data_IF_456983903022
#
_entry.id   IF_456983903022
#
_cell.length_a   1.000
_cell.length_b   1.000
_cell.length_c   1.000
_cell.angle_alpha   90.00
_cell.angle_beta   90.00
_cell.angle_gamma   90.00
#
_symmetry.space_group_name_H-M   'P 1'
#
loop_
_entity.id
_entity.type
_entity.pdbx_description
1 polymer ?
#
# COMPACT_ATOMS: atom_id res chain seq x y z
N UNK A 1 4.26 -15.56 1.62
CA UNK A 1 3.14 -14.69 2.38
C UNK A 1 3.34 -13.72 3.27
N UNK A 2 2.74 -12.94 2.81
CA UNK A 2 2.70 -11.82 3.69
C UNK A 2 1.37 -11.95 5.18
N UNK A 3 1.65 -11.90 6.54
CA UNK A 3 0.46 -12.06 7.24
C UNK A 3 0.23 -10.79 8.08
N UNK A 4 -1.56 -10.58 7.99
CA UNK A 4 -1.86 -9.48 8.83
C UNK A 4 -2.40 -10.03 9.80
N UNK A 5 -2.37 -8.85 11.40
CA UNK A 5 -2.24 -9.34 12.34
C UNK A 5 -4.06 -9.27 12.40
N UNK A 6 -4.65 -10.07 13.05
CA UNK A 6 -6.27 -9.92 12.67
C UNK A 6 -6.76 -9.05 13.60
N UNK A 7 -6.55 -8.67 14.47
CA UNK A 7 -7.32 -7.18 14.90
C UNK A 7 -6.70 -5.63 14.32
N UNK A 8 -6.22 -6.08 12.99
CA UNK A 8 -5.87 -4.96 12.74
C UNK A 8 -6.69 -3.35 12.17
N UNK A 9 -6.81 -1.98 13.07
CA UNK A 9 -7.80 -1.46 13.25
C UNK A 9 -7.20 0.22 12.43
N UNK A 10 -7.37 0.26 11.68
CA UNK A 10 -6.69 1.64 10.34
C UNK A 10 -8.04 3.02 11.01
N UNK A 11 -7.23 4.27 10.86
CA UNK A 11 -7.90 5.68 11.33
C UNK A 11 -7.41 6.16 10.26
N UNK A 12 -8.31 7.10 9.66
CA UNK A 12 -8.15 7.96 8.66
C UNK A 12 -7.88 9.52 9.81
N UNK A 13 -7.24 10.70 9.65
CA UNK A 13 -7.14 11.68 10.42
C UNK A 13 -8.37 12.38 9.94
N UNK A 14 -9.12 12.47 8.64
CA UNK A 14 -10.29 13.40 8.51
C UNK A 14 -11.36 12.67 8.58
N UNK A 15 -11.74 11.56 9.34
CA UNK A 15 -12.78 10.58 9.68
C UNK A 15 -12.80 9.86 10.94
N UNK A 16 -11.58 9.63 11.66
CA UNK A 16 -11.50 9.41 12.55
C UNK A 16 -12.04 7.67 13.17
N UNK A 17 -12.55 7.61 11.85
CA UNK A 17 -13.68 6.02 12.27
C UNK A 17 -12.41 5.03 11.93
N UNK A 18 -12.70 3.97 12.57
CA UNK A 18 -12.09 2.45 12.21
C UNK A 18 -12.50 1.59 10.84
N UNK A 19 -11.83 1.79 9.83
CA UNK A 19 -12.02 1.19 8.51
C UNK A 19 -11.01 -0.14 8.41
N UNK A 20 -11.93 -0.75 7.63
CA UNK A 20 -11.14 -2.15 7.52
C UNK A 20 -10.71 -2.21 5.98
N UNK A 21 -9.73 -1.80 6.04
CA UNK A 21 -9.01 -1.71 4.65
C UNK A 21 -8.10 -3.03 3.94
N UNK A 22 -8.67 -4.08 5.23
CA UNK A 22 -8.03 -5.28 4.87
C UNK A 22 -8.98 -6.01 3.96
N UNK A 23 -10.38 -5.76 4.34
CA UNK A 23 -11.32 -6.88 3.49
C UNK A 23 -11.98 -5.63 2.09
N UNK A 24 -10.99 -4.75 1.62
CA UNK A 24 -11.43 -3.87 0.69
C UNK A 24 -10.49 -5.09 -0.91
N UNK A 25 -11.45 -4.87 -1.56
CA UNK A 25 -10.61 -5.61 -2.91
C UNK A 25 -10.12 -4.89 -3.41
N UNK A 26 -8.75 -4.98 -3.62
CA UNK A 26 -7.99 -4.43 -4.37
C UNK A 26 -6.88 -5.56 -5.04
N UNK A 27 -6.35 -5.11 -6.62
CA UNK A 27 -5.74 -5.75 -7.09
C UNK A 27 -3.88 -5.65 -6.19
N UNK A 28 -3.85 -4.50 -5.50
CA UNK A 28 -2.66 -4.58 -5.18
C UNK A 28 -2.46 -3.74 -3.74
N UNK A 29 -1.61 -3.80 -2.84
CA UNK A 29 -1.72 -3.29 -1.55
C UNK A 29 -0.13 -2.86 -1.38
N UNK A 30 -0.03 -1.69 -1.01
CA UNK A 30 1.38 -1.24 -0.11
C UNK A 30 1.23 -1.13 0.87
N UNK A 31 2.02 -2.03 2.13
CA UNK A 31 2.17 -1.37 2.99
C UNK A 31 3.28 -1.27 4.09
N UNK A 32 3.56 -0.26 4.66
CA UNK A 32 5.10 0.22 5.29
C UNK A 32 4.76 -0.01 6.51
N UNK A 33 6.06 -0.24 6.94
CA UNK A 33 5.69 -0.41 8.98
C UNK A 33 6.87 0.59 9.14
N UNK A 34 6.99 1.05 9.91
CA UNK A 34 7.56 2.14 10.70
C UNK A 34 7.52 2.06 12.35
N UNK A 35 9.01 1.41 12.78
CA UNK A 35 9.34 1.67 13.81
C UNK A 35 9.63 3.08 14.40
N UNK A 36 9.02 3.43 15.49
CA UNK A 36 9.64 4.79 15.66
C UNK A 36 10.28 5.36 17.22
N UNK A 37 11.04 4.23 17.59
CA UNK A 37 12.07 4.15 18.30
C UNK A 37 13.37 4.80 17.64
N UNK A 38 13.50 5.11 16.33
CA UNK A 38 14.67 5.51 15.53
C UNK A 38 13.89 7.07 15.46
N UNK A 39 14.42 8.09 15.03
CA UNK A 39 13.83 9.60 14.54
C UNK A 39 12.80 9.47 14.43
N UNK A 40 12.07 9.47 14.30
CA UNK A 40 10.34 9.48 13.82
C UNK A 40 10.12 10.31 12.69
N UNK A 41 10.21 11.88 12.84
CA UNK A 41 10.54 13.20 12.35
C UNK A 41 11.01 13.26 10.94
N UNK A 42 12.84 12.63 10.80
CA UNK A 42 13.03 12.10 9.72
C UNK A 42 13.07 10.91 8.96
N UNK A 43 12.35 9.89 9.24
CA UNK A 43 11.95 8.50 8.42
C UNK A 43 10.42 8.88 7.46
N UNK A 44 9.90 9.30 7.89
CA UNK A 44 8.59 9.43 7.59
C UNK A 44 8.11 10.08 6.11
N UNK A 45 8.97 11.08 6.16
CA UNK A 45 9.14 12.42 4.91
C UNK A 45 7.17 12.64 4.09
N UNK A 46 6.90 12.55 5.39
CA UNK A 46 5.03 12.63 4.86
C UNK A 46 4.64 13.49 3.98
N UNK A 47 5.14 14.65 3.27
CA UNK A 47 5.62 14.84 2.03
C UNK A 47 5.72 14.03 0.70
N UNK A 48 6.42 13.17 0.82
CA UNK A 48 7.30 12.13 -0.26
C UNK A 48 5.28 11.28 -0.31
N UNK A 49 5.12 10.78 0.27
CA UNK A 49 3.97 9.70 0.42
C UNK A 49 2.91 10.13 -0.39
N UNK A 50 2.64 11.73 0.21
CA UNK A 50 1.27 11.96 -0.88
C UNK A 50 1.78 12.01 -2.13
N UNK A 51 2.48 12.90 -2.68
CA UNK A 51 3.22 12.35 -4.11
C UNK A 51 2.93 11.13 -4.62
N UNK A 52 3.59 9.89 -3.70
CA UNK A 52 3.93 8.57 -4.17
C UNK A 52 2.33 7.99 -4.96
N UNK A 53 1.48 8.51 -4.00
CA UNK A 53 0.30 7.89 -4.07
C UNK A 53 -0.45 8.52 -5.06
N UNK A 54 -0.41 9.62 -5.06
CA UNK A 54 -0.91 10.08 -6.37
C UNK A 54 -0.23 9.43 -7.81
N UNK A 55 1.29 8.80 -7.87
CA UNK A 55 1.57 8.96 -8.82
C UNK A 55 0.85 7.12 -9.05
N UNK A 56 1.06 6.47 -8.32
CA UNK A 56 0.43 5.12 -8.04
C UNK A 56 -0.97 5.24 -8.37
N UNK A 57 -2.10 6.25 -7.87
CA UNK A 57 -3.35 6.18 -8.61
C UNK A 57 -3.56 6.71 -9.96
N UNK A 58 -2.15 7.31 -10.64
CA UNK A 58 -2.67 7.79 -11.99
C UNK A 58 -2.32 6.48 -12.69
N UNK A 59 -1.41 5.79 -12.21
CA UNK A 59 -0.95 4.96 -13.07
C UNK A 59 -1.48 3.01 -12.64
N UNK A 60 -2.60 3.00 -12.12
CA UNK A 60 -3.42 2.09 -11.39
C UNK A 60 -5.11 1.93 -12.38
N UNK A 61 -5.34 1.31 -12.97
CA UNK A 61 -6.18 0.78 -13.39
C UNK A 61 -7.58 1.24 -12.14
N UNK A 62 -7.18 0.45 -10.93
CA UNK A 62 -8.51 0.89 -10.40
C UNK A 62 -7.30 1.64 -8.54
N UNK A 63 -8.27 2.93 -8.89
CA UNK A 63 -7.78 4.02 -8.46
C UNK A 63 -7.80 4.19 -6.96
N UNK A 64 -7.86 2.97 -6.52
CA UNK A 64 -8.03 2.89 -5.20
C UNK A 64 -6.48 1.70 -4.44
N UNK A 65 -5.39 1.81 -4.51
CA UNK A 65 -4.61 0.65 -4.04
C UNK A 65 -4.09 1.47 -2.90
N UNK A 66 -4.70 0.56 -2.07
CA UNK A 66 -4.70 0.98 -0.32
C UNK A 66 -3.06 1.26 -0.20
N UNK A 67 -2.46 2.59 0.58
CA UNK A 67 -1.14 2.25 1.03
C UNK A 67 -1.35 2.56 2.55
N UNK A 68 -1.23 1.34 3.47
CA UNK A 68 -1.17 1.24 4.53
C UNK A 68 -0.04 1.46 5.69
N UNK A 69 -0.26 1.81 6.64
CA UNK A 69 0.96 2.84 7.63
C UNK A 69 0.69 1.65 8.89
N UNK A 70 1.66 0.51 9.34
CA UNK A 70 1.77 0.79 10.37
C UNK A 70 2.87 1.11 11.22
N UNK A 71 1.91 1.75 12.31
CA UNK A 71 3.25 2.19 13.13
C UNK A 71 3.42 1.90 14.39
N UNK A 72 4.72 1.02 14.88
CA UNK A 72 4.66 0.76 16.26
C UNK A 72 5.73 1.97 16.74
N UNK A 73 4.43 2.88 17.72
CA UNK A 73 5.34 3.96 18.41
C UNK A 73 5.38 3.63 19.72
N UNK A 74 6.59 4.65 19.91
CA UNK A 74 7.24 4.60 21.07
C UNK A 74 6.47 5.27 21.92
N UNK A 75 5.47 6.69 21.40
CA UNK A 75 4.42 7.50 21.98
C UNK A 75 3.49 7.38 20.88
N UNK A 76 2.33 7.23 21.61
CA UNK A 76 1.56 7.32 20.44
C UNK A 76 0.53 8.54 20.24
N UNK A 77 0.74 9.47 21.29
CA UNK A 77 0.14 10.58 21.34
C UNK A 77 1.14 11.90 20.13
N UNK A 78 2.43 11.54 20.59
CA UNK A 78 3.60 12.25 19.92
C UNK A 78 2.98 12.18 18.17
N UNK A 79 3.17 10.86 17.91
CA UNK A 79 2.98 10.34 16.43
C UNK A 79 1.46 10.95 16.10
N UNK A 80 0.15 10.88 16.77
CA UNK A 80 -0.64 11.82 16.56
C UNK A 80 -0.90 12.73 16.15
N UNK A 81 0.04 13.65 17.13
CA UNK A 81 0.20 15.08 16.75
C UNK A 81 0.95 15.54 15.72
N UNK A 82 1.70 14.28 15.55
CA UNK A 82 2.59 14.76 13.55
C UNK A 82 1.83 14.59 12.87
N UNK A 83 1.10 13.46 12.73
CA UNK A 83 0.08 13.27 11.63
C UNK A 83 -0.74 14.05 11.43
N UNK A 84 -1.65 14.73 12.50
CA UNK A 84 -2.57 15.97 12.65
C UNK A 84 -1.83 16.88 12.02
N UNK A 85 -0.28 17.70 12.22
CA UNK A 85 0.40 19.02 12.09
C UNK A 85 0.28 18.76 10.72
N UNK A 86 0.64 17.37 9.88
CA UNK A 86 1.20 17.33 8.34
C UNK A 86 -0.15 17.16 7.82
N UNK A 87 -1.58 16.82 7.97
CA UNK A 87 -2.69 16.57 7.47
C UNK A 87 -2.64 14.92 6.48
N UNK A 88 -1.98 14.27 7.66
CA UNK A 88 -1.63 13.24 7.03
C UNK A 88 -3.00 11.83 6.52
N UNK A 89 -3.75 12.07 5.61
CA UNK A 89 -4.88 11.57 5.20
C UNK A 89 -5.10 10.28 5.10
N UNK A 90 -3.58 9.52 4.81
CA UNK A 90 -3.60 8.16 4.74
C UNK A 90 -3.57 7.28 5.75
N UNK A 91 -4.65 5.77 5.49
CA UNK A 91 -5.14 4.92 6.74
C UNK A 91 -3.37 4.55 7.33
N UNK A 92 -3.77 4.65 9.05
CA UNK A 92 -2.60 4.46 9.82
C UNK A 92 -3.49 3.64 10.90
N UNK A 93 -2.52 2.54 11.30
CA UNK A 93 -2.57 1.72 12.02
C UNK A 93 -1.77 1.53 13.59
N UNK A 94 -1.89 2.15 14.46
CA UNK A 94 -1.04 2.03 15.94
C UNK A 94 -1.29 0.80 16.22
N UNK A 95 -0.08 -0.29 15.72
CA UNK A 95 0.17 -1.24 16.05
C UNK A 95 0.99 -1.61 17.35
N UNK A 96 0.49 -1.16 18.77
CA UNK A 96 1.20 -0.99 19.87
C UNK A 96 1.91 -2.11 20.40
N UNK A 97 2.16 -3.36 19.91
CA UNK A 97 2.10 -4.85 19.79
C UNK A 97 3.25 -5.08 19.85
N UNK A 98 3.35 -4.33 18.18
CA UNK A 98 4.67 -5.19 17.29
C UNK A 98 4.07 -5.99 16.55
N UNK A 99 2.92 -6.25 16.37
CA UNK A 99 2.37 -7.64 15.73
C UNK A 99 2.78 -8.18 14.47
N UNK A 100 2.47 -6.81 13.62
CA UNK A 100 3.09 -6.98 12.02
C UNK A 100 4.54 -7.45 12.22
N UNK A 101 5.25 -7.03 12.86
CA UNK A 101 6.69 -7.51 12.49
C UNK A 101 6.75 -8.48 13.23
N UNK A 102 6.32 -9.26 14.40
CA UNK A 102 6.40 -10.68 14.98
C UNK A 102 5.89 -11.62 14.00
N UNK A 103 4.90 -11.37 13.02
CA UNK A 103 4.13 -12.38 12.25
C UNK A 103 5.47 -12.67 11.12
N UNK A 104 5.78 -11.60 10.61
CA UNK A 104 6.77 -11.52 9.73
C UNK A 104 8.05 -10.92 9.90
N UNK A 105 8.74 -10.86 10.80
CA UNK A 105 10.14 -11.68 11.25
C UNK A 105 10.99 -10.07 10.20
N UNK A 106 10.49 -8.68 10.05
CA UNK A 106 11.01 -7.66 9.26
C UNK A 106 12.46 -7.27 9.48
N UNK A 107 13.34 -7.65 8.29
CA UNK A 107 14.52 -6.84 8.59
C UNK A 107 14.89 -5.22 9.37
N UNK A 108 16.04 -5.18 9.92
CA UNK A 108 16.01 -4.20 10.84
C UNK A 108 16.33 -3.04 10.16
N UNK A 109 16.67 -2.79 9.13
CA UNK A 109 16.61 -2.03 7.61
C UNK A 109 15.59 -1.57 7.11
N UNK A 110 15.40 -0.20 7.29
CA UNK A 110 13.86 0.33 7.22
C UNK A 110 13.89 0.49 5.61
N UNK A 111 14.93 0.62 4.70
CA UNK A 111 14.79 0.44 3.44
C UNK A 111 14.35 -0.87 3.09
N UNK A 112 14.15 -1.82 3.57
CA UNK A 112 13.19 -2.74 3.43
C UNK A 112 11.76 -2.93 3.77
N UNK A 113 11.12 -1.96 5.05
CA UNK A 113 10.21 -2.55 5.45
C UNK A 113 8.74 -2.27 4.93
N UNK A 114 8.99 -1.49 3.75
CA UNK A 114 7.77 -1.54 2.58
C UNK A 114 7.88 -2.70 1.55
N UNK A 115 6.35 -3.04 1.31
CA UNK A 115 6.15 -3.80 0.57
C UNK A 115 5.30 -3.77 -0.36
N UNK A 116 5.01 -4.22 -1.86
CA UNK A 116 4.25 -4.14 -2.30
C UNK A 116 3.38 -5.64 -2.52
N UNK A 117 2.81 -5.77 -2.05
CA UNK A 117 1.41 -7.16 -2.24
C UNK A 117 0.59 -7.31 -3.36
N UNK A 118 0.48 -8.40 -4.14
CA UNK A 118 -0.88 -8.64 -4.37
C UNK A 118 -2.47 -8.38 -3.80
N UNK A 119 -3.32 -9.47 -4.85
CA UNK A 119 -4.51 -9.04 -4.15
C UNK A 119 -4.48 -10.37 -3.18
N UNK A 120 -3.81 -11.82 -3.29
CA UNK A 120 -3.23 -12.98 -2.33
C UNK A 120 -2.25 -12.65 -0.96
N UNK A 121 -1.82 -11.50 -0.85
CA UNK A 121 -1.03 -10.79 0.27
C UNK A 121 0.37 -11.45 -0.16
N UNK A 122 0.49 -12.06 -1.57
CA UNK A 122 1.82 -12.56 -1.79
C UNK A 122 2.73 -10.92 -1.65
N UNK A 123 4.23 -11.24 -1.79
CA UNK A 123 5.36 -10.17 -1.96
C UNK A 123 5.72 -9.75 -3.45
N UNK A 124 5.23 -8.87 -3.90
CA UNK A 124 5.84 -8.35 -5.24
C UNK A 124 6.80 -7.98 -5.50
N UNK A 125 7.44 -6.76 -4.55
CA UNK A 125 8.43 -6.13 -4.14
C UNK A 125 8.26 -5.56 -3.10
N UNK A 126 9.43 -5.65 -2.25
CA UNK A 126 10.22 -4.57 -1.32
C UNK A 126 11.21 -3.33 -1.38
N UNK A 127 10.88 -2.36 -0.55
CA UNK A 127 11.60 -1.79 -0.88
C UNK A 127 10.93 -0.11 -0.22
N UNK A 128 11.86 0.57 0.33
CA UNK A 128 10.63 1.73 0.66
C UNK A 128 11.11 2.51 -0.78
N UNK A 129 9.90 3.22 -1.52
CA UNK A 129 9.62 3.93 -2.69
C UNK A 129 10.12 5.98 -2.38
N UNK A 130 11.05 6.01 -1.61
CA UNK A 130 11.82 6.77 -1.50
C UNK A 130 12.95 6.56 -2.43
N UNK A 131 13.11 5.87 -2.62
CA UNK A 131 14.58 5.34 -3.35
C UNK A 131 13.59 5.38 -4.97
N UNK A 132 14.22 5.88 -5.73
CA UNK A 132 13.74 6.40 -7.22
C UNK A 132 13.70 5.06 -7.67
N UNK A 133 14.49 3.82 -7.68
CA UNK A 133 14.72 2.91 -8.38
C UNK A 133 13.74 2.06 -8.12
N UNK A 134 13.52 1.66 -6.62
CA UNK A 134 12.05 0.95 -6.31
C UNK A 134 10.65 1.28 -6.24
N UNK A 135 10.88 2.71 -6.43
CA UNK A 135 9.58 3.37 -7.06
C UNK A 135 9.11 3.24 -8.31
N UNK A 136 9.94 3.38 -9.19
CA UNK A 136 10.28 2.84 -10.30
C UNK A 136 9.66 1.29 -10.58
N UNK A 137 10.17 0.13 -9.85
CA UNK A 137 9.72 -1.12 -10.13
C UNK A 137 8.14 -1.17 -9.24
N UNK A 138 7.75 -0.48 -8.84
CA UNK A 138 6.61 -0.62 -7.80
C UNK A 138 5.55 -0.08 -8.69
N UNK A 139 5.86 1.00 -9.83
CA UNK A 139 4.74 2.04 -11.01
C UNK A 139 4.68 0.84 -12.00
N UNK A 140 5.77 0.25 -12.36
CA UNK A 140 6.01 -0.54 -13.27
C UNK A 140 5.24 -2.12 -12.82
N UNK A 141 4.93 -2.76 -12.02
CA UNK A 141 4.72 -3.78 -11.80
C UNK A 141 2.71 -3.45 -11.77
N UNK A 142 2.37 -2.26 -11.57
CA UNK A 142 1.33 -1.78 -11.27
C UNK A 142 0.55 -1.86 -12.41
N UNK A 143 1.33 -1.33 -13.27
CA UNK A 143 0.86 -0.53 -14.74
C UNK A 143 1.31 -1.97 -15.69
N UNK A 144 1.98 -2.64 -15.47
CA UNK A 144 1.84 -4.09 -16.41
C UNK A 144 0.47 -4.98 -16.29
N UNK A 145 -0.33 -4.75 -15.72
CA UNK A 145 -1.54 -5.63 -15.46
C UNK A 145 -2.50 -4.53 -16.40
N UNK A 146 -2.36 -3.42 -16.46
CA UNK A 146 -3.08 -2.24 -17.14
C UNK A 146 -2.96 -2.72 -18.53
N UNK A 147 -1.95 -3.30 -19.06
CA UNK A 147 -1.16 -3.92 -20.67
C UNK A 147 -2.01 -5.32 -20.67
N UNK A 148 -2.00 -6.24 -19.60
CA UNK A 148 -2.37 -7.32 -20.36
C UNK A 148 -4.04 -7.81 -20.41
N UNK A 149 -5.16 -6.97 -19.28
CA UNK A 149 -6.13 -6.86 -19.02
C UNK A 149 -6.88 -6.05 -20.58
N UNK A 150 -6.08 -5.16 -21.12
CA UNK A 150 -6.30 -4.81 -22.01
C UNK A 150 -6.48 -5.57 -23.63
N UNK A 151 -5.04 -6.34 -23.54
CA UNK A 151 -5.33 -7.43 -24.31
C UNK A 151 -6.43 -8.46 -24.51
N UNK A 152 -7.05 -8.98 -23.36
CA UNK A 152 -7.98 -9.88 -22.62
C UNK A 152 -9.10 -9.45 -23.37
N UNK A 153 -9.81 -7.94 -23.32
CA UNK A 153 -10.78 -7.50 -23.57
C UNK A 153 -10.75 -7.25 -25.37
N UNK A 154 -9.52 -7.09 -25.71
CA UNK A 154 -9.30 -7.29 -27.48
C UNK A 154 -10.14 -8.65 -27.82
N UNK A 155 -8.94 -9.70 -27.21
CA UNK A 155 -9.45 -11.15 -27.96
C UNK A 155 -10.67 -11.72 -27.77
N UNK A 156 -11.38 -11.02 -26.25
CA UNK A 156 -13.20 -11.48 -25.82
C UNK A 156 -14.33 -10.76 -27.05
N UNK A 157 -13.25 -9.61 -27.49
CA UNK A 157 -14.43 -8.94 -28.52
C UNK A 157 -14.39 -9.45 -29.97
N UNK A 158 -13.24 -9.76 -30.29
CA UNK A 158 -13.09 -10.34 -31.61
C UNK A 158 -13.57 -11.35 -31.62
N UNK A 159 -13.73 -12.83 -30.67
CA UNK A 159 -14.05 -13.93 -30.75
C UNK A 159 -16.02 -13.98 -30.92
N UNK A 160 -16.34 -12.34 -29.82
CA UNK A 160 -17.90 -12.55 -30.22
C UNK A 160 -17.92 -12.04 -31.25
N UNK A 161 -17.48 -11.22 -32.18
CA UNK A 161 -17.74 -10.87 -33.54
C UNK A 161 -17.72 -11.96 -34.40
N UNK A 162 -16.91 -13.05 -34.37
CA UNK A 162 -17.00 -14.04 -35.84
C UNK A 162 -17.83 -15.08 -35.25
N UNK A 163 -18.48 -15.19 -33.85
CA UNK A 163 -19.70 -16.06 -33.51
C UNK A 163 -20.91 -15.34 -34.21
N UNK A 164 -21.13 -14.28 -34.32
CA UNK A 164 -22.15 -13.21 -35.03
C UNK A 164 -22.47 -13.51 -36.83
N UNK A 165 -21.60 -13.91 -37.46
CA UNK A 165 -21.48 -14.02 -38.84
C UNK A 165 -21.39 -15.55 -39.64
N UNK A 166 -21.92 -16.39 -38.47
CA UNK A 166 -22.20 -17.78 -39.15
C UNK A 166 -23.45 -18.09 -38.99
N UNK A 167 -25.01 -17.47 -38.64
CA UNK A 167 -26.09 -17.49 -38.41
C UNK A 167 -26.61 -17.06 -39.90
#
# INVERSE_FOLDING_TARGET
>A
EFLFPENSSFITYDNRDSVDFLSMKSDYRIVTYVNSETCFSCNLRLPFWKGFVMEVDSVSLDKNIPVLFYFYPKNKSDLYALLERHKFIYPVCFDEEDSLNKLNHFPTDMAFQTFLLNSDNKVLAIGNPINPKVKELYLKIIQSEKIGRKDESKVTRTKADIGRTLV
#
